data_IF_290139395542
#
_entry.id   IF_290139395542
#
_cell.length_a   1.000
_cell.length_b   1.000
_cell.length_c   1.000
_cell.angle_alpha   90.00
_cell.angle_beta   90.00
_cell.angle_gamma   90.00
#
_symmetry.space_group_name_H-M   'P 1'
#
loop_
_entity.id
_entity.type
_entity.pdbx_description
1 polymer ?
#
# COMPACT_ATOMS: atom_id res chain seq x y z
N UNK A 1 9.30 -30.86 2.97
CA UNK A 1 9.54 -29.66 3.51
C UNK A 1 10.06 -29.23 3.23
N UNK A 2 10.39 -27.67 3.14
CA UNK A 2 11.44 -26.44 2.56
C UNK A 2 12.55 -26.78 3.83
N UNK A 3 12.30 -26.40 4.84
CA UNK A 3 13.49 -26.58 5.80
C UNK A 3 12.54 -27.74 6.75
N UNK A 4 13.75 -28.13 7.77
CA UNK A 4 13.14 -29.17 8.82
C UNK A 4 14.12 -28.88 10.09
N UNK A 5 13.60 -28.98 11.31
CA UNK A 5 14.37 -28.27 12.56
C UNK A 5 14.40 -26.85 12.47
N UNK A 6 13.87 -26.27 12.14
CA UNK A 6 13.42 -24.54 12.30
C UNK A 6 12.58 -24.23 13.10
N UNK A 7 12.60 -23.54 14.01
CA UNK A 7 11.67 -22.56 14.79
C UNK A 7 11.11 -21.35 14.69
N UNK A 8 11.18 -21.38 12.70
CA UNK A 8 10.75 -20.17 11.75
C UNK A 8 10.23 -19.03 13.02
N UNK A 9 10.49 -17.83 12.77
CA UNK A 9 9.47 -16.91 14.26
C UNK A 9 9.17 -15.28 13.51
N UNK A 10 10.17 -15.52 11.56
CA UNK A 10 9.46 -14.84 10.83
C UNK A 10 10.54 -14.80 9.58
N UNK A 11 9.99 -14.36 8.97
CA UNK A 11 10.42 -14.51 7.25
C UNK A 11 10.11 -12.96 6.36
N UNK A 12 11.64 -12.76 5.94
CA UNK A 12 11.63 -11.25 5.04
C UNK A 12 12.38 -11.60 3.77
N UNK A 13 12.31 -10.87 2.97
CA UNK A 13 13.45 -10.98 1.71
C UNK A 13 14.05 -9.62 1.89
N UNK A 14 15.65 -9.49 1.88
CA UNK A 14 16.48 -9.02 1.98
C UNK A 14 16.64 -8.48 0.66
N UNK A 15 17.14 -6.98 0.52
CA UNK A 15 17.37 -6.11 -0.63
C UNK A 15 17.94 -7.02 -1.87
N UNK A 16 19.05 -7.77 -1.77
CA UNK A 16 19.77 -8.64 -2.39
C UNK A 16 18.57 -10.10 -2.80
N UNK A 17 17.23 -10.13 -2.62
CA UNK A 17 16.82 -10.92 -3.31
C UNK A 17 16.52 -12.25 -2.33
N UNK A 18 17.68 -12.74 -1.36
CA UNK A 18 17.46 -13.74 -0.58
C UNK A 18 16.36 -13.59 0.56
N UNK A 19 16.07 -14.50 0.79
CA UNK A 19 15.12 -14.69 1.56
C UNK A 19 15.66 -14.96 3.14
N UNK A 20 15.30 -14.36 4.04
CA UNK A 20 15.56 -14.54 5.39
C UNK A 20 14.81 -15.20 6.29
N UNK A 21 15.35 -15.88 7.32
CA UNK A 21 14.61 -16.89 8.09
C UNK A 21 15.22 -16.47 9.39
N UNK A 22 14.72 -16.39 10.37
CA UNK A 22 14.94 -16.03 11.51
C UNK A 22 14.46 -17.42 12.68
N UNK A 23 15.30 -18.05 13.38
CA UNK A 23 15.24 -19.13 14.01
C UNK A 23 15.04 -19.04 15.63
N UNK A 24 14.45 -19.08 16.36
CA UNK A 24 14.40 -19.38 17.83
C UNK A 24 15.26 -19.99 18.54
N UNK A 25 16.16 -20.98 17.92
CA UNK A 25 17.46 -22.02 18.35
C UNK A 25 15.91 -23.23 18.88
N UNK A 26 16.90 -23.75 20.09
CA UNK A 26 15.98 -24.92 20.93
C UNK A 26 15.09 -24.59 22.07
N UNK A 27 13.74 -24.69 21.77
CA UNK A 27 12.40 -25.01 22.32
C UNK A 27 13.02 -23.27 23.66
N UNK A 28 11.90 -23.49 24.70
CA UNK A 28 11.05 -22.52 25.49
C UNK A 28 12.13 -22.36 26.54
N UNK A 29 13.08 -23.08 26.72
CA UNK A 29 13.98 -22.94 28.01
C UNK A 29 15.70 -21.58 27.37
N UNK A 30 15.32 -21.25 26.69
CA UNK A 30 16.38 -19.95 25.70
C UNK A 30 17.67 -20.47 26.89
N UNK A 31 18.49 -21.01 25.87
CA UNK A 31 19.85 -20.89 25.84
C UNK A 31 20.89 -19.83 24.72
N UNK A 32 19.74 -18.59 24.47
CA UNK A 32 20.37 -17.17 24.94
C UNK A 32 20.91 -17.21 22.92
N UNK A 33 20.44 -18.25 22.17
CA UNK A 33 21.19 -18.92 21.13
C UNK A 33 20.11 -18.53 19.93
N UNK A 34 19.82 -17.44 19.13
CA UNK A 34 19.12 -17.43 17.83
C UNK A 34 19.90 -17.52 16.54
N UNK A 35 19.11 -17.92 15.55
CA UNK A 35 20.11 -18.12 14.04
C UNK A 35 19.43 -17.37 12.90
N UNK A 36 20.14 -16.65 12.30
CA UNK A 36 19.63 -16.30 10.69
C UNK A 36 20.05 -17.16 9.49
N UNK A 37 18.93 -17.63 8.83
CA UNK A 37 19.26 -18.21 7.63
C UNK A 37 19.12 -17.53 6.28
N UNK A 38 19.66 -17.54 5.49
CA UNK A 38 19.84 -16.69 4.42
C UNK A 38 19.69 -18.30 3.03
N UNK A 39 18.79 -18.13 2.50
CA UNK A 39 18.34 -19.16 1.14
C UNK A 39 17.79 -18.55 -0.02
N UNK A 40 18.40 -18.85 -1.05
CA UNK A 40 18.07 -18.26 -2.16
C UNK A 40 18.08 -19.48 -3.48
N UNK A 41 17.40 -19.20 -4.64
CA UNK A 41 17.57 -19.97 -5.51
C UNK A 41 18.38 -19.12 -7.09
N UNK A 42 20.03 -19.69 -7.02
CA UNK A 42 20.91 -19.60 -7.64
C UNK A 42 20.31 -18.62 -8.92
N UNK A 43 19.36 -19.16 -9.42
CA UNK A 43 18.95 -18.99 -11.29
C UNK A 43 18.00 -17.81 -11.03
N UNK A 44 17.26 -17.20 -9.48
CA UNK A 44 16.31 -15.81 -9.50
C UNK A 44 16.45 -15.37 -8.87
N UNK A 45 18.23 -15.42 -7.68
CA UNK A 45 18.32 -14.38 -6.87
C UNK A 45 18.86 -12.69 -7.94
N UNK A 46 19.04 -12.62 -8.78
CA UNK A 46 19.75 -11.88 -9.56
C UNK A 46 18.27 -10.92 -10.12
N UNK A 47 17.24 -11.25 -10.38
CA UNK A 47 15.69 -10.66 -10.89
C UNK A 47 15.50 -10.49 -9.50
N UNK A 48 15.17 -10.46 -8.18
CA UNK A 48 14.98 -10.46 -6.90
C UNK A 48 15.93 -8.80 -6.51
N UNK A 49 17.25 -9.11 -6.77
CA UNK A 49 17.91 -8.11 -6.17
C UNK A 49 17.86 -6.50 -6.96
N UNK A 50 17.62 -5.91 -5.67
CA UNK A 50 16.97 -4.28 -5.64
C UNK A 50 18.41 -3.20 -4.77
N UNK A 51 19.26 -4.20 -4.21
CA UNK A 51 20.19 -3.47 -3.80
C UNK A 51 20.84 -1.89 -4.28
N UNK A 52 21.20 -2.12 -5.08
CA UNK A 52 21.76 -1.20 -6.20
C UNK A 52 20.49 0.58 -6.20
N UNK A 53 19.19 0.12 -6.42
CA UNK A 53 17.74 1.11 -6.18
C UNK A 53 17.61 1.33 -4.63
N UNK A 54 18.04 0.56 -3.50
CA UNK A 54 18.55 1.18 -2.05
C UNK A 54 19.53 1.66 -1.80
N UNK A 55 20.84 2.28 -2.50
CA UNK A 55 22.19 2.73 -2.63
C UNK A 55 21.40 4.48 -2.59
N UNK A 56 22.42 4.86 -1.62
CA UNK A 56 22.04 6.35 -1.49
C UNK A 56 20.57 6.71 -1.08
N UNK A 57 19.97 5.92 -0.88
CA UNK A 57 18.35 5.97 -0.54
C UNK A 57 17.43 6.49 -1.15
N UNK A 58 16.07 6.99 -0.97
CA UNK A 58 15.46 7.63 -1.96
C UNK A 58 15.45 9.05 -1.87
N UNK A 59 15.27 9.67 -0.80
CA UNK A 59 15.63 11.07 -1.13
C UNK A 59 16.23 11.95 -1.84
N UNK A 60 17.12 11.18 -2.40
CA UNK A 60 18.49 11.73 -3.28
C UNK A 60 17.75 11.80 -4.53
N UNK A 61 16.83 10.41 -4.79
CA UNK A 61 16.71 10.40 -6.32
C UNK A 61 15.44 11.64 -6.66
N UNK A 62 15.97 11.86 -8.24
CA UNK A 62 14.88 12.86 -8.83
C UNK A 62 13.74 12.85 -8.71
N UNK A 63 12.52 13.58 -8.79
CA UNK A 63 10.99 13.46 -8.68
C UNK A 63 10.82 12.33 -10.00
N UNK A 64 11.16 12.43 -11.28
CA UNK A 64 11.02 11.67 -12.61
C UNK A 64 11.33 10.07 -12.22
N UNK A 65 12.40 10.20 -11.43
CA UNK A 65 12.97 8.62 -11.09
C UNK A 65 12.11 7.85 -9.99
N UNK A 66 11.35 8.53 -9.26
CA UNK A 66 10.78 8.18 -8.16
C UNK A 66 9.60 7.93 -8.56
N UNK A 67 8.65 9.05 -9.34
CA UNK A 67 7.55 8.62 -9.97
C UNK A 67 7.62 7.07 -10.94
N UNK A 68 8.51 6.69 -11.82
CA UNK A 68 8.76 5.83 -12.35
C UNK A 68 8.52 4.38 -11.46
N UNK A 69 8.76 4.52 -10.15
CA UNK A 69 9.54 3.60 -9.62
C UNK A 69 8.09 3.23 -8.87
N UNK A 70 7.34 4.46 -8.93
CA UNK A 70 6.26 3.86 -8.60
C UNK A 70 5.19 2.53 -9.31
N UNK A 71 5.55 2.39 -9.98
CA UNK A 71 5.19 1.06 -11.22
C UNK A 71 6.04 -0.42 -10.77
N UNK A 72 7.30 -0.18 -10.08
CA UNK A 72 8.38 -1.08 -10.00
C UNK A 72 7.84 -2.55 -9.66
N UNK A 73 8.36 -3.41 -10.33
CA UNK A 73 7.71 -4.72 -10.30
C UNK A 73 7.77 -5.53 -8.16
N UNK A 74 8.77 -4.60 -7.76
CA UNK A 74 9.28 -4.59 -6.63
C UNK A 74 8.86 -3.84 -5.43
N UNK A 75 7.98 -4.33 -4.56
CA UNK A 75 6.97 -3.90 -4.02
C UNK A 75 7.71 -2.70 -2.89
N UNK A 76 8.67 -3.40 -2.06
CA UNK A 76 9.47 -2.19 -1.68
C UNK A 76 10.02 -1.51 -2.10
N UNK A 77 10.53 -1.11 -3.55
CA UNK A 77 10.58 -0.30 -4.40
C UNK A 77 9.48 1.00 -4.25
N UNK A 78 8.44 0.54 -4.58
CA UNK A 78 7.33 1.42 -4.71
C UNK A 78 6.69 1.87 -3.75
N UNK A 79 6.95 1.34 -2.16
CA UNK A 79 6.67 2.00 -1.26
C UNK A 79 7.75 2.89 -1.11
N UNK A 80 8.84 2.94 -0.87
CA UNK A 80 10.37 4.05 -0.56
C UNK A 80 10.00 5.24 -1.30
N UNK A 81 9.50 4.66 -2.76
CA UNK A 81 9.19 6.07 -4.04
C UNK A 81 7.99 6.72 -3.33
N UNK A 82 7.27 6.16 -3.08
CA UNK A 82 5.80 6.86 -2.25
C UNK A 82 6.14 7.39 -1.44
N UNK A 83 6.72 6.86 -0.40
CA UNK A 83 7.11 7.92 1.07
C UNK A 83 7.92 8.93 0.75
N UNK A 84 9.14 8.96 -0.23
CA UNK A 84 9.70 10.18 -1.04
C UNK A 84 9.30 11.09 -1.11
N UNK A 85 7.86 10.82 -2.53
CA UNK A 85 7.58 11.93 -2.86
C UNK A 85 6.16 12.48 -2.18
N UNK A 86 5.70 11.42 -1.27
CA UNK A 86 4.70 12.00 0.04
C UNK A 86 5.43 13.15 0.80
N UNK A 87 6.73 13.06 1.20
CA UNK A 87 7.59 14.26 2.01
C UNK A 87 8.33 15.01 1.62
N UNK A 88 7.97 14.85 0.08
CA UNK A 88 8.25 16.37 -0.50
C UNK A 88 7.19 16.94 -1.30
N UNK A 89 6.06 16.15 -0.76
CA UNK A 89 4.70 17.13 -1.16
C UNK A 89 4.56 17.10 -2.71
N UNK A 90 4.66 16.53 -3.53
CA UNK A 90 4.77 16.02 -4.75
C UNK A 90 3.15 16.10 -5.02
N UNK A 91 2.37 17.03 -5.25
CA UNK A 91 0.97 16.60 -5.08
C UNK A 91 0.98 16.88 -6.51
N UNK A 92 1.26 17.67 -7.66
CA UNK A 92 1.07 18.18 -8.67
C UNK A 92 1.46 16.51 -9.97
N UNK A 93 2.78 15.95 -9.25
CA UNK A 93 3.29 15.03 -10.14
C UNK A 93 2.37 13.56 -9.94
N UNK A 94 1.90 13.63 -8.48
CA UNK A 94 1.01 12.68 -8.47
C UNK A 94 -0.37 12.47 -9.00
N UNK A 95 -0.77 13.71 -8.90
CA UNK A 95 -2.14 13.88 -9.53
C UNK A 95 -2.21 13.82 -11.48
N UNK A 96 -0.56 13.71 -11.93
CA UNK A 96 -0.22 13.76 -13.21
C UNK A 96 -0.64 12.26 -12.95
N UNK A 97 -0.30 11.54 -12.10
CA UNK A 97 0.08 9.79 -11.87
C UNK A 97 -1.37 9.50 -11.97
N UNK A 98 -2.34 9.91 -11.43
CA UNK A 98 -3.70 9.62 -11.34
C UNK A 98 -4.57 9.14 -12.44
N UNK A 99 -4.15 10.04 -13.54
CA UNK A 99 -4.30 9.63 -14.87
C UNK A 99 -3.84 8.64 -15.92
N UNK A 100 -2.58 8.26 -15.27
CA UNK A 100 -2.16 6.67 -15.87
C UNK A 100 -2.64 5.85 -15.94
N UNK A 101 -2.42 4.79 -17.52
CA UNK A 101 -2.96 3.62 -16.95
C UNK A 101 -2.14 2.36 -16.07
N UNK A 102 -1.76 3.20 -15.50
CA UNK A 102 -0.98 1.81 -14.56
C UNK A 102 -1.37 1.89 -13.42
N UNK A 103 -2.29 0.91 -12.81
CA UNK A 103 -2.94 0.35 -11.72
C UNK A 103 -1.60 0.29 -10.77
N UNK A 104 -0.52 -0.12 -10.67
CA UNK A 104 0.06 0.45 -9.33
C UNK A 104 0.54 1.22 -9.05
N UNK A 105 1.14 1.72 -10.52
CA UNK A 105 1.76 3.88 -9.82
C UNK A 105 -0.25 4.54 -9.31
N UNK A 106 -1.16 4.39 -9.42
CA UNK A 106 -2.27 4.99 -9.46
C UNK A 106 -2.29 5.11 -7.71
N UNK A 107 -2.46 3.78 -7.67
CA UNK A 107 -2.28 2.92 -6.15
C UNK A 107 -1.89 3.94 -4.90
N UNK A 108 -0.28 3.73 -5.77
CA UNK A 108 0.43 4.31 -5.01
C UNK A 108 0.38 6.02 -4.98
N UNK A 109 0.45 6.65 -6.00
CA UNK A 109 0.16 7.60 -5.78
C UNK A 109 -0.83 8.37 -5.10
N UNK A 110 -2.56 7.44 -5.09
CA UNK A 110 -3.74 7.58 -3.86
C UNK A 110 -3.18 7.82 -2.66
N UNK A 111 -2.32 6.80 -2.35
CA UNK A 111 -1.50 6.44 -0.74
C UNK A 111 -0.78 7.91 -0.59
N UNK A 112 0.06 8.19 -1.24
CA UNK A 112 0.73 9.18 -1.41
C UNK A 112 0.09 10.51 -0.63
N UNK A 113 -0.69 10.75 -1.95
CA UNK A 113 -1.84 12.42 -1.77
C UNK A 113 -2.22 12.18 -0.17
N UNK A 114 -2.95 10.52 0.40
CA UNK A 114 -3.54 10.26 1.88
C UNK A 114 -2.57 10.53 2.77
N UNK A 115 -1.31 10.28 2.44
CA UNK A 115 0.17 10.56 3.33
C UNK A 115 0.31 12.19 3.70
N UNK A 116 0.30 12.86 2.25
CA UNK A 116 0.21 14.32 2.47
C UNK A 116 -1.02 14.99 3.09
N UNK A 117 -2.21 14.92 2.86
CA UNK A 117 -3.43 14.89 3.70
C UNK A 117 -2.99 14.77 5.20
N UNK A 118 -2.83 13.44 5.76
CA UNK A 118 -2.57 13.40 6.87
C UNK A 118 -1.59 14.35 7.79
N UNK A 119 -0.36 14.65 7.20
CA UNK A 119 0.82 15.45 7.66
C UNK A 119 0.31 17.05 7.63
N UNK A 120 0.16 17.40 6.40
CA UNK A 120 -0.48 18.56 5.74
C UNK A 120 -1.82 19.32 6.63
N UNK A 121 -2.55 18.80 6.09
CA UNK A 121 -4.04 19.09 6.65
C UNK A 121 -4.67 19.82 5.20
N UNK A 122 -4.02 19.77 4.12
CA UNK A 122 -4.32 20.30 2.83
C UNK A 122 -5.25 19.49 2.20
N UNK A 123 -6.46 19.78 1.57
CA UNK A 123 -7.39 19.14 1.27
C UNK A 123 -7.52 18.29 -0.16
N UNK A 124 -6.27 16.94 0.09
CA UNK A 124 -6.05 16.19 -1.14
C UNK A 124 -7.13 15.18 -1.13
N UNK A 125 -8.42 15.33 -0.43
CA UNK A 125 -8.98 13.77 -0.74
C UNK A 125 -9.66 14.30 -1.58
N UNK A 126 -10.33 15.76 -2.07
CA UNK A 126 -11.09 15.98 -3.31
C UNK A 126 -10.80 15.17 -4.63
N UNK A 127 -9.42 15.06 -4.90
CA UNK A 127 -9.11 14.64 -5.79
C UNK A 127 -8.61 12.96 -5.77
N UNK A 128 -9.15 12.32 -4.60
CA UNK A 128 -9.41 10.90 -4.54
C UNK A 128 -10.96 10.59 -4.68
N UNK A 129 -12.05 11.57 -4.51
CA UNK A 129 -13.46 11.69 -4.65
C UNK A 129 -13.86 11.23 -6.17
N UNK A 130 -13.23 11.78 -7.16
CA UNK A 130 -13.98 11.02 -8.15
C UNK A 130 -13.17 9.86 -8.49
N UNK A 131 -12.55 8.92 -7.73
CA UNK A 131 -11.87 7.65 -8.11
C UNK A 131 -12.98 7.04 -7.47
N UNK A 132 -13.80 7.33 -6.62
CA UNK A 132 -14.98 5.95 -6.40
C UNK A 132 -15.87 5.62 -7.90
N UNK A 133 -15.53 6.60 -9.10
CA UNK A 133 -16.59 6.11 -10.16
C UNK A 133 -15.69 5.35 -11.14
N UNK A 134 -14.27 5.35 -10.66
CA UNK A 134 -13.52 4.64 -11.51
C UNK A 134 -13.65 3.33 -12.53
N UNK A 135 -13.44 3.04 -13.32
CA UNK A 135 -13.74 2.08 -14.37
C UNK A 135 -13.11 0.54 -13.70
N UNK A 136 -11.53 0.98 -12.76
CA UNK A 136 -11.22 0.29 -12.17
C UNK A 136 -11.59 -0.11 -10.58
N UNK A 137 -11.81 -1.32 -10.00
CA UNK A 137 -12.40 -2.08 -9.23
C UNK A 137 -11.78 -2.12 -8.26
N UNK A 138 -10.87 -2.11 -8.29
CA UNK A 138 -9.26 -1.91 -7.65
C UNK A 138 -9.22 -0.40 -7.13
N UNK A 139 -9.15 0.35 -7.89
CA UNK A 139 -9.30 1.87 -7.99
C UNK A 139 -10.46 2.40 -7.12
N UNK A 140 -11.50 2.06 -7.23
CA UNK A 140 -12.93 2.20 -6.58
C UNK A 140 -12.40 1.47 -5.14
N UNK A 141 -12.16 0.80 -4.73
CA UNK A 141 -11.77 -0.14 -3.84
C UNK A 141 -10.35 0.98 -2.70
N UNK A 142 -9.59 1.22 -3.32
CA UNK A 142 -8.60 2.31 -2.55
C UNK A 142 -9.46 3.10 -2.39
N UNK A 143 -9.83 3.96 -3.28
CA UNK A 143 -10.80 5.39 -2.87
C UNK A 143 -11.87 4.75 -1.83
N UNK A 144 -12.33 3.82 -1.19
CA UNK A 144 -13.42 4.12 -0.82
C UNK A 144 -12.72 3.89 1.19
N UNK A 145 -11.44 2.93 1.08
CA UNK A 145 -10.84 2.68 1.60
C UNK A 145 -10.26 4.16 2.47
N UNK A 146 -9.88 4.80 1.48
CA UNK A 146 -8.46 6.49 1.47
C UNK A 146 -9.70 7.25 2.48
N UNK A 147 -11.34 7.30 1.78
CA UNK A 147 -12.16 8.04 1.69
C UNK A 147 -12.55 8.28 3.39
N UNK A 148 -12.61 6.94 3.35
CA UNK A 148 -13.10 6.29 4.97
C UNK A 148 -12.14 6.23 5.90
N UNK A 149 -10.90 6.09 6.14
CA UNK A 149 -9.95 6.59 6.78
C UNK A 149 -9.43 8.00 7.18
N UNK A 150 -9.66 9.20 5.95
CA UNK A 150 -9.36 10.18 5.99
C UNK A 150 -10.82 10.96 6.65
N UNK A 151 -11.67 10.48 7.35
CA UNK A 151 -13.12 11.15 7.32
C UNK A 151 -13.85 11.81 6.46
N UNK A 152 -13.43 11.69 5.08
CA UNK A 152 -14.16 12.56 4.62
C UNK A 152 -15.45 12.93 3.94
N UNK A 153 -16.21 13.25 4.90
CA UNK A 153 -18.03 13.28 4.76
C UNK A 153 -18.16 13.12 3.63
N UNK A 154 -17.86 14.46 2.68
CA UNK A 154 -18.18 14.56 1.42
C UNK A 154 -18.58 13.27 0.44
N UNK A 155 -18.12 12.49 0.88
CA UNK A 155 -17.50 11.22 0.15
C UNK A 155 -18.99 10.46 0.51
N UNK A 156 -19.66 10.84 1.84
CA UNK A 156 -20.83 9.33 2.21
C UNK A 156 -22.18 9.23 0.94
N UNK A 157 -22.49 9.96 0.40
CA UNK A 157 -23.88 9.30 -0.60
C UNK A 157 -23.04 8.40 -1.54
N UNK A 158 -22.19 8.90 -2.09
CA UNK A 158 -21.41 8.19 -3.26
C UNK A 158 -20.66 7.08 -2.55
N UNK A 159 -20.23 6.86 -1.20
CA UNK A 159 -19.47 5.65 -0.50
C UNK A 159 -20.85 4.74 -0.61
N UNK A 160 -22.11 5.04 0.23
CA UNK A 160 -23.25 4.42 0.44
C UNK A 160 -23.63 3.38 -1.02
N UNK A 161 -23.98 3.84 -2.50
CA UNK A 161 -24.31 3.88 -3.46
C UNK A 161 -23.15 2.53 -3.83
N UNK A 162 -21.62 2.72 -3.45
CA UNK A 162 -20.92 1.64 -3.03
C UNK A 162 -20.93 0.29 -2.42
N UNK A 163 -22.28 0.22 -1.90
CA UNK A 163 -22.40 -1.39 -1.05
C UNK A 163 -22.65 -1.80 -2.14
N UNK A 164 -23.52 -1.46 -3.13
CA UNK A 164 -24.03 -2.67 -4.08
C UNK A 164 -22.86 -2.61 -5.15
N UNK A 165 -22.02 -2.50 -4.62
CA UNK A 165 -21.06 -2.74 -6.06
C UNK A 165 -20.79 -4.18 -6.82
N UNK A 166 -20.89 -4.29 -8.20
CA UNK A 166 -21.07 -5.43 -8.57
C UNK A 166 -19.58 -6.39 -8.04
N UNK A 167 -18.37 -5.59 -7.69
CA UNK A 167 -16.96 -5.91 -6.87
C UNK A 167 -17.22 -6.31 -5.63
N UNK A 168 -17.55 -7.68 -5.13
CA UNK A 168 -17.51 -7.55 -3.30
C UNK A 168 -16.19 -6.79 -2.56
N UNK A 169 -15.50 -6.56 -3.36
CA UNK A 169 -14.26 -6.40 -2.76
C UNK A 169 -14.35 -4.77 -2.76
N UNK A 170 -15.24 -3.65 -3.40
CA UNK A 170 -15.16 -2.39 -3.30
C UNK A 170 -16.36 -2.78 -2.17
N UNK A 171 -17.60 -3.47 -2.54
CA UNK A 171 -19.05 -3.40 -2.13
C UNK A 171 -18.21 -3.56 -0.38
N UNK A 172 -17.63 -4.51 0.06
CA UNK A 172 -16.80 -4.69 1.55
C UNK A 172 -16.04 -3.01 1.93
N UNK A 173 -15.26 -3.05 1.15
CA UNK A 173 -14.66 -1.28 1.33
C UNK A 173 -15.44 -0.41 1.68
N UNK A 174 -16.28 -0.47 1.08
CA UNK A 174 -17.56 0.68 1.04
C UNK A 174 -18.03 0.57 2.09
N UNK A 175 -18.59 -0.42 2.77
CA UNK A 175 -19.30 -0.81 3.96
C UNK A 175 -18.08 -0.26 4.97
N UNK A 176 -17.03 -0.87 5.04
CA UNK A 176 -16.39 -0.37 5.92
C UNK A 176 -16.04 0.97 6.21
N UNK A 177 -15.73 1.84 4.78
CA UNK A 177 -15.83 3.14 4.79
C UNK A 177 -17.33 3.84 5.61
N UNK A 178 -18.46 3.43 4.95
CA UNK A 178 -19.89 3.92 5.77
C UNK A 178 -19.45 3.75 6.93
N UNK A 179 -19.22 2.91 7.64
CA UNK A 179 -19.19 2.87 8.98
C UNK A 179 -18.48 3.85 9.69
N UNK A 180 -17.14 4.24 8.90
CA UNK A 180 -16.01 5.37 9.71
C UNK A 180 -16.78 6.58 9.79
N UNK A 181 -17.00 7.07 8.54
CA UNK A 181 -17.90 8.06 8.13
C UNK A 181 -19.13 8.66 8.83
N UNK A 182 -19.89 7.62 9.74
CA UNK A 182 -20.27 7.34 10.78
C UNK A 182 -21.23 8.69 10.83
N UNK A 183 -22.25 8.73 10.48
CA UNK A 183 -23.79 8.72 11.55
C UNK A 183 -24.82 7.84 10.84
N UNK A 184 -24.38 6.63 10.23
CA UNK A 184 -24.92 5.77 9.36
C UNK A 184 -25.84 4.80 10.23
N UNK A 185 -26.03 5.19 11.20
CA UNK A 185 -27.31 4.03 11.79
C UNK A 185 -28.35 3.52 11.22
N UNK A 186 -28.56 5.19 10.92
CA UNK A 186 -30.50 4.81 9.92
C UNK A 186 -30.25 5.04 8.48
N UNK A 187 -29.59 5.54 7.99
CA UNK A 187 -29.08 5.15 6.34
C UNK A 187 -28.77 3.35 5.96
N UNK A 188 -27.71 2.86 6.63
CA UNK A 188 -27.51 1.44 6.70
C UNK A 188 -28.98 0.66 7.42
N UNK A 189 -29.28 0.72 7.84
CA UNK A 189 -30.77 -0.04 8.58
C UNK A 189 -31.87 -0.14 7.66
N UNK A 190 -31.92 1.43 6.86
CA UNK A 190 -33.04 1.01 5.75
C UNK A 190 -32.51 0.58 4.26
N UNK A 191 -31.27 -0.25 4.24
CA UNK A 191 -30.81 -0.91 3.11
C UNK A 191 -30.74 -2.17 3.21
N UNK A 192 -31.04 -2.60 4.10
CA UNK A 192 -30.69 -3.76 5.06
C UNK A 192 -32.18 -4.59 4.99
#
# INVERSE_FOLDING_TARGET
>A
PFAEKVLCTDVDFGYNGKMVISDWGEGWTGNEEGRLYSVWNEGHVEEGDVSDIFQGGFNSKATEALIEMLSHVDRRVRIRAQYALANRESVNELLDVLQSNNQLARIHAMWALAMIHRSTLLPQMQHILPLLEDADSEIRTQACKILGEAHYTKAFSKIVSLINDPSSRVSYFATMATSRLGNAKDEIVSML
#
